data_IF_994298560068
#
_entry.id   IF_994298560068
#
_cell.length_a   1.000
_cell.length_b   1.000
_cell.length_c   1.000
_cell.angle_alpha   90.00
_cell.angle_beta   90.00
_cell.angle_gamma   90.00
#
_symmetry.space_group_name_H-M   'P 1'
#
loop_
_entity.id
_entity.type
_entity.pdbx_description
1 polymer ?
2 non-polymer ?
3 water ?
#
# COMPACT_ATOMS: atom_id res chain seq x y z
N UNK A 1 0.81 5.88 -5.40
CA UNK A 1 -0.23 6.16 -6.46
C UNK A 1 -0.65 7.64 -6.50
N UNK A 2 -0.38 8.39 -5.44
CA UNK A 2 -0.82 9.79 -5.22
C UNK A 2 0.03 10.42 -4.13
N UNK A 3 -0.18 11.71 -3.77
CA UNK A 3 0.73 12.46 -2.89
C UNK A 3 0.77 11.92 -1.43
N UNK A 4 -0.31 11.26 -1.00
CA UNK A 4 -0.39 10.57 0.30
C UNK A 4 0.61 9.44 0.35
N UNK A 5 0.59 8.58 -0.67
CA UNK A 5 1.52 7.42 -0.79
C UNK A 5 2.95 7.94 -0.97
N UNK A 6 3.13 9.08 -1.64
CA UNK A 6 4.48 9.69 -1.82
C UNK A 6 5.12 10.02 -0.44
N UNK A 7 4.37 10.69 0.42
CA UNK A 7 4.85 11.07 1.77
C UNK A 7 5.09 9.80 2.59
N UNK A 8 4.15 8.85 2.59
CA UNK A 8 4.27 7.58 3.33
C UNK A 8 5.57 6.87 2.88
N UNK A 9 5.79 6.74 1.56
CA UNK A 9 6.99 6.05 1.04
C UNK A 9 8.27 6.73 1.52
N UNK A 10 8.30 8.05 1.52
CA UNK A 10 9.49 8.85 1.93
C UNK A 10 9.85 8.51 3.39
N UNK A 11 8.85 8.38 4.23
CA UNK A 11 9.02 7.98 5.66
C UNK A 11 9.48 6.54 5.73
N UNK A 12 8.83 5.61 5.01
CA UNK A 12 9.21 4.18 5.14
C UNK A 12 10.65 3.97 4.69
N UNK A 13 11.06 4.66 3.61
CA UNK A 13 12.39 4.35 2.96
C UNK A 13 13.55 4.82 3.84
N UNK A 14 13.37 5.82 4.71
CA UNK A 14 14.49 6.39 5.50
C UNK A 14 14.29 6.23 7.01
N UNK A 15 13.06 6.13 7.50
CA UNK A 15 12.83 6.24 8.97
C UNK A 15 12.21 4.96 9.54
N UNK A 16 12.32 3.80 8.90
CA UNK A 16 11.79 2.55 9.52
C UNK A 16 12.89 1.49 9.52
N UNK A 17 12.80 0.60 10.52
CA UNK A 17 13.64 -0.62 10.65
C UNK A 17 12.66 -1.74 10.96
N UNK A 18 13.12 -2.96 10.80
CA UNK A 18 12.35 -4.14 11.26
C UNK A 18 12.85 -4.46 12.67
N UNK A 19 11.98 -4.32 13.68
CA UNK A 19 12.32 -4.67 15.08
C UNK A 19 11.77 -6.06 15.39
N UNK A 20 12.60 -6.90 16.03
CA UNK A 20 12.18 -8.25 16.47
C UNK A 20 12.42 -8.37 17.98
N UNK A 21 11.35 -8.64 18.73
CA UNK A 21 11.39 -8.98 20.18
C UNK A 21 10.96 -10.45 20.32
N UNK A 22 10.85 -10.95 21.55
CA UNK A 22 10.31 -12.31 21.83
C UNK A 22 8.82 -12.39 21.50
N UNK A 23 8.15 -11.25 21.29
CA UNK A 23 6.71 -11.18 20.96
C UNK A 23 6.47 -11.00 19.45
N UNK A 24 7.50 -10.97 18.60
CA UNK A 24 7.38 -10.99 17.13
C UNK A 24 8.19 -9.90 16.42
N UNK A 25 7.90 -9.75 15.12
CA UNK A 25 8.44 -8.72 14.21
C UNK A 25 7.49 -7.54 14.11
N UNK A 26 8.01 -6.33 14.26
CA UNK A 26 7.23 -5.08 14.22
C UNK A 26 7.88 -4.09 13.27
N UNK A 27 7.07 -3.31 12.57
CA UNK A 27 7.49 -2.02 11.96
C UNK A 27 7.89 -1.11 13.13
N UNK A 28 9.04 -0.47 13.02
CA UNK A 28 9.54 0.44 14.08
C UNK A 28 9.91 1.74 13.38
N UNK A 29 9.33 2.84 13.84
CA UNK A 29 9.57 4.20 13.32
C UNK A 29 10.75 4.82 14.08
N UNK A 30 11.81 5.16 13.35
CA UNK A 30 12.91 6.01 13.87
C UNK A 30 12.53 7.47 13.80
N UNK A 31 12.74 8.25 14.86
CA UNK A 31 12.23 9.65 14.93
C UNK A 31 13.39 10.64 14.83
N UNK A 32 14.50 10.40 15.55
CA UNK A 32 15.69 11.29 15.48
C UNK A 32 16.82 10.57 16.22
N UNK A 33 18.06 10.92 15.88
CA UNK A 33 19.29 10.37 16.53
C UNK A 33 19.13 8.84 16.57
N UNK A 34 19.16 8.20 17.75
CA UNK A 34 19.02 6.71 17.83
C UNK A 34 17.70 6.40 18.53
N UNK A 35 16.73 7.30 18.47
CA UNK A 35 15.45 7.19 19.23
C UNK A 35 14.35 6.72 18.25
N UNK A 36 13.69 5.61 18.59
CA UNK A 36 12.58 5.03 17.81
C UNK A 36 11.37 4.75 18.71
N UNK A 37 10.25 4.41 18.10
CA UNK A 37 9.01 4.03 18.84
C UNK A 37 8.53 2.67 18.39
N UNK A 38 7.79 2.01 19.27
CA UNK A 38 7.21 0.66 19.01
C UNK A 38 6.00 0.51 19.92
N UNK A 39 4.99 -0.31 19.58
CA UNK A 39 3.90 -0.53 20.54
C UNK A 39 4.44 -1.18 21.84
N UNK A 40 3.88 -0.78 22.98
CA UNK A 40 4.32 -1.26 24.31
C UNK A 40 4.14 -2.77 24.42
N UNK A 41 3.12 -3.33 23.78
CA UNK A 41 2.89 -4.81 23.79
C UNK A 41 4.01 -5.57 23.06
N UNK A 42 4.94 -4.91 22.37
CA UNK A 42 6.17 -5.59 21.86
C UNK A 42 7.06 -6.07 23.01
N UNK A 43 6.92 -5.53 24.23
CA UNK A 43 7.69 -5.96 25.43
C UNK A 43 9.20 -5.87 25.19
N UNK A 44 9.68 -4.66 24.88
CA UNK A 44 11.11 -4.46 24.58
C UNK A 44 11.91 -4.80 25.83
N UNK A 45 13.01 -5.56 25.68
CA UNK A 45 13.94 -5.86 26.78
C UNK A 45 15.27 -5.15 26.64
N UNK A 46 16.33 -5.76 27.17
CA UNK A 46 17.70 -5.21 27.21
C UNK A 46 18.35 -5.36 25.84
N UNK A 47 17.91 -6.35 25.05
CA UNK A 47 18.42 -6.67 23.69
C UNK A 47 17.22 -6.76 22.74
N UNK A 48 17.37 -6.19 21.55
CA UNK A 48 16.36 -6.25 20.47
C UNK A 48 17.11 -6.55 19.15
N UNK A 49 16.44 -7.15 18.16
CA UNK A 49 17.02 -7.32 16.80
C UNK A 49 16.49 -6.20 15.91
N UNK A 50 17.41 -5.50 15.24
CA UNK A 50 17.11 -4.37 14.32
C UNK A 50 17.62 -4.80 12.94
N UNK A 51 16.70 -5.06 12.00
CA UNK A 51 17.09 -5.59 10.66
C UNK A 51 18.01 -6.79 10.85
N UNK A 52 17.67 -7.68 11.80
CA UNK A 52 18.31 -9.00 12.08
C UNK A 52 19.70 -8.84 12.69
N UNK A 53 20.03 -7.67 13.23
CA UNK A 53 21.31 -7.41 13.96
C UNK A 53 21.01 -7.27 15.47
N UNK A 54 21.72 -8.04 16.28
CA UNK A 54 21.62 -7.98 17.76
C UNK A 54 22.03 -6.57 18.24
N UNK A 55 21.14 -5.87 18.94
CA UNK A 55 21.32 -4.44 19.32
C UNK A 55 20.98 -4.26 20.81
N UNK A 56 21.87 -3.65 21.57
CA UNK A 56 21.62 -3.29 22.97
C UNK A 56 20.60 -2.16 23.02
N UNK A 57 19.66 -2.27 23.94
CA UNK A 57 18.69 -1.17 24.23
C UNK A 57 19.32 -0.27 25.31
N UNK A 58 19.60 0.99 25.00
CA UNK A 58 20.20 1.92 25.99
C UNK A 58 19.14 2.45 26.95
N UNK A 59 17.89 2.61 26.51
CA UNK A 59 16.77 3.08 27.35
C UNK A 59 15.46 2.66 26.69
N UNK A 60 14.46 2.35 27.48
CA UNK A 60 13.10 2.06 26.96
C UNK A 60 12.09 2.61 27.95
N UNK A 61 11.13 3.40 27.48
CA UNK A 61 10.14 4.05 28.39
C UNK A 61 8.73 3.85 27.81
N UNK A 62 7.91 3.08 28.54
CA UNK A 62 6.49 2.89 28.24
C UNK A 62 5.73 4.14 28.68
N UNK A 63 5.19 4.88 27.74
CA UNK A 63 4.60 6.20 28.02
C UNK A 63 3.22 6.00 28.63
N UNK A 64 2.88 6.87 29.59
CA UNK A 64 1.53 6.96 30.20
C UNK A 64 1.14 8.43 30.26
N UNK A 65 -0.15 8.76 30.19
CA UNK A 65 -0.55 10.17 30.35
C UNK A 65 -0.50 10.55 31.85
N UNK A 66 -0.80 11.82 32.14
CA UNK A 66 -0.72 12.38 33.50
C UNK A 66 -1.91 11.92 34.35
N UNK A 67 -2.93 11.25 33.81
CA UNK A 67 -3.86 10.41 34.63
C UNK A 67 -3.28 9.02 34.93
N UNK A 68 -2.05 8.70 34.53
CA UNK A 68 -1.40 7.39 34.74
C UNK A 68 -2.20 6.35 33.94
N UNK A 69 -2.64 6.69 32.73
CA UNK A 69 -3.29 5.75 31.77
C UNK A 69 -2.31 5.39 30.65
N UNK A 70 -2.29 4.11 30.29
CA UNK A 70 -1.45 3.58 29.18
C UNK A 70 -1.63 4.46 27.93
N UNK A 71 -0.55 4.76 27.22
CA UNK A 71 -0.62 5.35 25.84
C UNK A 71 -0.24 4.32 24.75
N UNK A 72 0.35 3.18 25.11
CA UNK A 72 0.71 2.05 24.21
C UNK A 72 1.90 2.43 23.32
N UNK A 73 2.61 3.52 23.63
CA UNK A 73 3.87 3.91 22.92
C UNK A 73 5.05 3.59 23.86
N UNK A 74 6.04 2.86 23.37
CA UNK A 74 7.36 2.75 24.05
C UNK A 74 8.41 3.48 23.20
N UNK A 75 9.13 4.39 23.83
CA UNK A 75 10.26 5.12 23.23
C UNK A 75 11.51 4.34 23.54
N UNK A 76 12.24 3.97 22.51
CA UNK A 76 13.47 3.15 22.65
C UNK A 76 14.67 3.95 22.17
N UNK A 77 15.75 3.96 22.93
CA UNK A 77 17.05 4.41 22.41
C UNK A 77 17.92 3.19 22.13
N UNK A 78 18.42 3.10 20.89
CA UNK A 78 19.16 1.92 20.34
C UNK A 78 20.66 2.20 20.36
N UNK A 79 21.45 1.23 20.80
CA UNK A 79 22.93 1.26 20.66
C UNK A 79 23.32 0.95 19.21
N UNK A 80 22.92 1.82 18.29
CA UNK A 80 23.13 1.67 16.83
C UNK A 80 24.27 2.61 16.41
N UNK A 81 25.00 2.28 15.33
CA UNK A 81 26.16 3.07 14.85
C UNK A 81 25.71 4.17 13.89
N UNK A 82 24.42 4.42 13.74
CA UNK A 82 23.91 5.32 12.69
C UNK A 82 22.67 6.03 13.24
N UNK A 83 22.50 7.33 12.92
CA UNK A 83 21.31 8.12 13.31
C UNK A 83 20.23 8.04 12.24
N UNK A 84 18.99 8.21 12.67
CA UNK A 84 17.81 8.45 11.81
C UNK A 84 17.80 9.91 11.36
N UNK A 85 17.34 10.09 10.14
CA UNK A 85 16.87 11.43 9.70
C UNK A 85 15.90 11.98 10.77
N UNK A 86 16.09 13.22 11.17
CA UNK A 86 15.23 13.87 12.18
C UNK A 86 13.89 14.23 11.50
N UNK A 87 12.80 13.57 11.89
CA UNK A 87 11.42 13.84 11.36
C UNK A 87 10.52 14.46 12.43
N UNK A 88 11.07 15.02 13.51
CA UNK A 88 10.20 15.60 14.58
C UNK A 88 9.33 16.74 14.05
N UNK A 89 9.79 17.50 13.05
CA UNK A 89 8.96 18.61 12.49
C UNK A 89 7.73 18.09 11.73
N UNK A 90 7.58 16.78 11.49
CA UNK A 90 6.36 16.22 10.84
C UNK A 90 5.34 15.72 11.89
N UNK A 91 5.67 15.83 13.19
CA UNK A 91 4.80 15.34 14.28
C UNK A 91 3.81 16.44 14.64
N UNK A 92 2.52 16.09 14.81
CA UNK A 92 1.53 17.07 15.27
C UNK A 92 1.81 17.53 16.71
N UNK A 93 1.41 18.76 17.00
CA UNK A 93 1.56 19.30 18.36
C UNK A 93 0.35 18.96 19.24
N UNK A 94 -0.84 18.78 18.67
CA UNK A 94 -2.08 18.58 19.47
C UNK A 94 -2.86 17.34 18.97
N UNK A 95 -3.78 16.87 19.81
CA UNK A 95 -4.71 15.77 19.50
C UNK A 95 -5.66 16.31 18.42
N UNK A 96 -5.95 15.52 17.39
CA UNK A 96 -6.74 16.02 16.25
C UNK A 96 -7.36 14.84 15.51
N UNK A 97 -8.33 15.14 14.66
CA UNK A 97 -8.88 14.26 13.61
C UNK A 97 -8.18 14.59 12.29
N UNK A 98 -8.20 13.67 11.34
CA UNK A 98 -7.47 13.78 10.06
C UNK A 98 -8.32 13.24 8.91
N UNK A 99 -8.09 13.78 7.72
CA UNK A 99 -8.63 13.16 6.48
C UNK A 99 -7.50 12.41 5.74
N UNK A 100 -7.88 11.32 5.08
CA UNK A 100 -7.12 10.71 3.97
C UNK A 100 -5.73 10.28 4.49
N UNK A 101 -5.71 9.35 5.43
CA UNK A 101 -4.47 8.80 6.00
C UNK A 101 -4.06 7.51 5.28
N UNK A 102 -2.77 7.17 5.37
CA UNK A 102 -2.17 5.92 4.87
C UNK A 102 -1.50 5.22 6.05
N UNK A 103 -1.75 3.93 6.16
CA UNK A 103 -1.03 3.04 7.11
C UNK A 103 0.00 2.26 6.32
N UNK A 104 1.28 2.37 6.70
CA UNK A 104 2.40 1.72 5.98
C UNK A 104 3.14 0.75 6.91
N UNK A 105 3.44 -0.45 6.39
CA UNK A 105 4.03 -1.60 7.14
C UNK A 105 5.22 -2.13 6.35
N UNK A 106 6.30 -2.46 7.04
CA UNK A 106 7.43 -3.17 6.41
C UNK A 106 7.96 -4.24 7.37
N UNK A 107 7.61 -5.50 7.13
CA UNK A 107 8.15 -6.67 7.87
C UNK A 107 8.53 -7.76 6.86
N UNK A 108 9.16 -8.85 7.32
CA UNK A 108 9.36 -10.09 6.51
C UNK A 108 8.01 -10.58 5.94
N UNK A 109 6.94 -10.54 6.71
CA UNK A 109 5.60 -11.05 6.31
C UNK A 109 4.88 -10.06 5.36
N UNK A 110 5.06 -8.76 5.58
CA UNK A 110 4.36 -7.71 4.80
C UNK A 110 5.35 -6.64 4.34
N UNK A 111 6.23 -6.92 3.35
CA UNK A 111 7.15 -5.93 2.81
C UNK A 111 6.43 -4.89 1.93
N UNK A 112 6.80 -3.59 2.05
CA UNK A 112 6.36 -2.53 1.13
C UNK A 112 4.83 -2.50 1.04
N UNK A 113 4.13 -2.61 2.17
CA UNK A 113 2.66 -2.57 2.25
C UNK A 113 2.18 -1.16 2.59
N UNK A 114 1.21 -0.65 1.83
CA UNK A 114 0.62 0.69 2.01
C UNK A 114 -0.90 0.53 1.92
N UNK A 115 -1.65 1.05 2.88
CA UNK A 115 -3.13 0.90 2.95
C UNK A 115 -3.76 2.29 3.06
N UNK A 116 -4.60 2.72 2.10
CA UNK A 116 -5.33 3.98 2.26
C UNK A 116 -6.49 3.71 3.23
N UNK A 117 -6.43 4.25 4.44
CA UNK A 117 -7.41 3.92 5.51
C UNK A 117 -8.51 4.98 5.56
N UNK A 118 -8.35 6.12 4.92
CA UNK A 118 -9.38 7.16 4.85
C UNK A 118 -9.40 8.03 6.07
N UNK A 119 -10.59 8.41 6.51
CA UNK A 119 -10.80 9.36 7.64
C UNK A 119 -10.33 8.76 8.97
N UNK A 120 -9.63 9.55 9.75
CA UNK A 120 -9.09 9.13 11.08
C UNK A 120 -9.78 9.98 12.17
N UNK A 121 -10.49 9.32 13.10
CA UNK A 121 -11.22 9.94 14.23
C UNK A 121 -10.31 9.99 15.49
N UNK A 122 -10.28 11.12 16.16
CA UNK A 122 -9.78 11.22 17.55
C UNK A 122 -10.77 10.46 18.43
N UNK A 123 -10.52 9.18 18.64
CA UNK A 123 -11.45 8.23 19.33
C UNK A 123 -11.33 8.44 20.85
N UNK A 124 -10.10 8.61 21.33
CA UNK A 124 -9.77 8.87 22.73
C UNK A 124 -9.60 7.59 23.51
N UNK A 125 -10.60 7.25 24.33
CA UNK A 125 -10.50 6.10 25.26
C UNK A 125 -10.79 4.82 24.48
N UNK A 126 -9.94 3.80 24.69
CA UNK A 126 -10.19 2.44 24.19
C UNK A 126 -9.73 1.44 25.26
N UNK A 127 -10.55 0.43 25.51
CA UNK A 127 -10.10 -0.79 26.24
C UNK A 127 -9.38 -1.70 25.24
N UNK A 128 -8.05 -1.62 25.20
CA UNK A 128 -7.20 -2.26 24.18
C UNK A 128 -6.63 -3.54 24.75
N UNK A 129 -7.10 -4.72 24.32
CA UNK A 129 -6.61 -5.99 24.91
C UNK A 129 -6.82 -6.03 26.43
N UNK A 130 -7.90 -5.44 26.94
CA UNK A 130 -8.17 -5.38 28.39
C UNK A 130 -7.47 -4.22 29.13
N UNK A 131 -6.65 -3.39 28.46
CA UNK A 131 -5.89 -2.30 29.12
C UNK A 131 -6.53 -0.96 28.76
N UNK A 132 -7.05 -0.17 29.73
CA UNK A 132 -7.57 1.17 29.44
C UNK A 132 -6.44 1.99 28.78
N UNK A 133 -6.73 2.58 27.64
CA UNK A 133 -5.71 3.27 26.79
C UNK A 133 -6.27 4.62 26.35
N UNK A 134 -5.47 5.67 26.37
CA UNK A 134 -5.91 7.01 25.91
C UNK A 134 -5.23 7.40 24.59
N UNK A 135 -5.69 8.51 24.02
CA UNK A 135 -5.13 9.12 22.76
C UNK A 135 -5.16 8.15 21.58
N UNK A 136 -6.24 7.39 21.43
CA UNK A 136 -6.39 6.42 20.32
C UNK A 136 -7.03 7.13 19.12
N UNK A 137 -6.44 6.88 17.97
CA UNK A 137 -6.97 7.26 16.63
C UNK A 137 -7.68 6.03 16.07
N UNK A 138 -8.80 6.23 15.38
CA UNK A 138 -9.54 5.07 14.79
C UNK A 138 -9.74 5.30 13.30
N UNK A 139 -9.64 4.23 12.53
CA UNK A 139 -9.90 4.24 11.07
C UNK A 139 -10.71 3.01 10.72
N UNK A 140 -11.56 3.11 9.70
CA UNK A 140 -12.52 2.04 9.33
C UNK A 140 -11.86 1.16 8.28
N UNK A 141 -10.79 0.45 8.66
CA UNK A 141 -10.17 -0.57 7.79
C UNK A 141 -9.95 -1.84 8.59
N UNK A 142 -10.44 -3.01 8.13
CA UNK A 142 -10.18 -4.29 8.79
C UNK A 142 -8.69 -4.64 8.76
N UNK A 143 -7.90 -3.99 9.62
CA UNK A 143 -6.44 -4.26 9.79
C UNK A 143 -6.28 -5.64 10.42
N UNK A 144 -5.17 -6.32 10.09
CA UNK A 144 -4.91 -7.72 10.50
C UNK A 144 -3.75 -7.75 11.49
N UNK A 145 -3.65 -8.85 12.25
CA UNK A 145 -2.49 -9.16 13.12
C UNK A 145 -1.21 -9.06 12.28
N UNK A 146 -0.40 -8.04 12.53
CA UNK A 146 0.92 -7.85 11.90
C UNK A 146 1.20 -6.44 11.43
N UNK A 147 0.19 -5.54 11.41
CA UNK A 147 0.35 -4.15 10.89
C UNK A 147 0.73 -3.20 12.04
N UNK A 148 0.43 -3.60 13.28
CA UNK A 148 0.89 -2.94 14.53
C UNK A 148 2.31 -2.39 14.40
N UNK A 149 2.52 -1.17 14.93
CA UNK A 149 3.81 -0.46 14.90
C UNK A 149 3.96 0.30 13.59
N UNK A 150 3.07 0.02 12.63
CA UNK A 150 3.07 0.63 11.30
C UNK A 150 2.81 2.12 11.41
N UNK A 151 3.33 2.90 10.47
CA UNK A 151 3.24 4.38 10.58
C UNK A 151 1.96 4.84 9.87
N UNK A 152 1.16 5.60 10.60
CA UNK A 152 -0.02 6.33 10.08
C UNK A 152 0.43 7.74 9.70
N UNK A 153 0.26 8.10 8.43
CA UNK A 153 0.63 9.44 7.93
C UNK A 153 -0.56 10.08 7.19
N UNK A 154 -0.56 11.40 7.15
CA UNK A 154 -1.20 12.20 6.08
C UNK A 154 -0.10 12.90 5.29
N UNK A 155 -0.44 13.59 4.19
CA UNK A 155 0.55 14.46 3.51
C UNK A 155 1.10 15.43 4.56
N UNK A 156 2.40 15.35 4.79
CA UNK A 156 3.15 16.29 5.61
C UNK A 156 3.11 15.95 7.08
N UNK A 157 2.36 14.93 7.55
CA UNK A 157 2.33 14.61 9.00
C UNK A 157 2.45 13.11 9.31
N UNK A 158 3.24 12.80 10.33
CA UNK A 158 3.35 11.43 10.91
C UNK A 158 2.52 11.46 12.18
N UNK A 159 1.34 10.81 12.20
CA UNK A 159 0.32 11.10 13.25
C UNK A 159 0.19 9.96 14.27
N UNK A 160 0.71 8.76 14.01
CA UNK A 160 0.47 7.62 14.92
C UNK A 160 1.20 6.35 14.51
N UNK A 161 1.10 5.33 15.38
CA UNK A 161 1.55 3.96 15.08
C UNK A 161 0.41 2.99 15.42
N UNK A 162 0.16 2.05 14.50
CA UNK A 162 -0.91 1.02 14.60
C UNK A 162 -0.68 0.16 15.83
N UNK A 163 -1.69 0.01 16.70
CA UNK A 163 -1.52 -0.80 17.95
C UNK A 163 -2.62 -1.86 18.10
N UNK A 164 -3.67 -1.85 17.29
CA UNK A 164 -4.70 -2.91 17.41
C UNK A 164 -5.85 -2.77 16.45
N UNK A 165 -6.83 -3.68 16.57
CA UNK A 165 -8.03 -3.64 15.71
C UNK A 165 -9.10 -4.57 16.26
N UNK A 166 -10.32 -4.48 15.75
CA UNK A 166 -11.44 -5.37 16.21
C UNK A 166 -12.01 -6.18 15.04
N UNK A 167 -11.26 -6.32 13.93
CA UNK A 167 -11.74 -6.99 12.71
C UNK A 167 -12.38 -6.04 11.71
N UNK A 168 -13.08 -4.97 12.13
CA UNK A 168 -13.73 -3.96 11.24
C UNK A 168 -12.98 -2.62 11.26
N UNK A 169 -12.50 -2.24 12.44
CA UNK A 169 -11.75 -0.97 12.66
C UNK A 169 -10.30 -1.27 13.06
N UNK A 170 -9.41 -0.29 12.82
CA UNK A 170 -8.03 -0.31 13.29
C UNK A 170 -7.79 0.89 14.19
N UNK A 171 -6.82 0.75 15.10
CA UNK A 171 -6.56 1.73 16.16
C UNK A 171 -5.05 2.05 16.20
N UNK A 172 -4.74 3.34 16.33
CA UNK A 172 -3.35 3.79 16.35
C UNK A 172 -3.17 4.63 17.62
N UNK A 173 -2.00 4.56 18.22
CA UNK A 173 -1.60 5.49 19.31
C UNK A 173 -1.08 6.78 18.69
N UNK A 174 -1.54 7.93 19.16
CA UNK A 174 -1.04 9.24 18.68
C UNK A 174 0.46 9.35 18.87
N UNK A 175 1.14 9.98 17.90
CA UNK A 175 2.46 10.59 18.15
C UNK A 175 2.27 12.10 18.27
N UNK A 176 2.88 12.67 19.28
CA UNK A 176 2.88 14.11 19.57
C UNK A 176 4.32 14.62 19.62
N UNK A 177 4.54 15.81 19.09
CA UNK A 177 5.88 16.46 19.13
C UNK A 177 6.44 16.45 20.56
N UNK A 178 5.60 16.65 21.57
CA UNK A 178 6.05 16.80 22.99
C UNK A 178 6.65 15.51 23.54
N UNK A 179 6.40 14.35 22.92
CA UNK A 179 7.03 13.09 23.39
C UNK A 179 8.54 13.10 23.11
N UNK A 180 9.06 13.91 22.18
CA UNK A 180 10.44 13.75 21.65
C UNK A 180 11.26 15.04 21.75
N UNK A 181 10.90 15.90 22.70
CA UNK A 181 11.74 17.05 23.13
C UNK A 181 12.95 16.46 23.87
N UNK A 182 14.17 16.89 23.55
CA UNK A 182 15.45 16.30 24.06
C UNK A 182 16.05 17.27 25.10
N UNK B 2 -0.96 -13.58 3.62
CA UNK B 2 -0.76 -15.05 3.35
C UNK B 2 0.19 -15.29 2.17
N UNK B 3 -0.03 -16.36 1.38
CA UNK B 3 0.60 -16.49 0.05
C UNK B 3 0.10 -15.49 -1.02
N UNK B 4 -0.93 -14.68 -0.71
CA UNK B 4 -1.40 -13.51 -1.49
C UNK B 4 -0.26 -12.55 -1.81
N UNK B 5 0.59 -12.24 -0.80
CA UNK B 5 1.74 -11.30 -0.98
C UNK B 5 2.87 -11.93 -1.80
N UNK B 6 3.20 -13.22 -1.62
CA UNK B 6 4.11 -13.96 -2.50
C UNK B 6 3.64 -13.85 -3.97
N UNK B 7 2.37 -14.12 -4.20
CA UNK B 7 1.81 -14.18 -5.57
C UNK B 7 1.94 -12.79 -6.21
N UNK B 8 1.54 -11.74 -5.51
CA UNK B 8 1.59 -10.36 -6.01
C UNK B 8 3.05 -10.01 -6.34
N UNK B 9 4.03 -10.38 -5.48
CA UNK B 9 5.47 -10.11 -5.76
C UNK B 9 5.97 -10.86 -6.99
N UNK B 10 5.57 -12.13 -7.19
CA UNK B 10 6.01 -12.99 -8.31
C UNK B 10 5.52 -12.38 -9.63
N UNK B 11 4.29 -11.87 -9.62
CA UNK B 11 3.69 -11.19 -10.80
C UNK B 11 4.40 -9.84 -11.03
N UNK B 12 4.61 -9.06 -9.96
CA UNK B 12 5.35 -7.76 -10.03
C UNK B 12 6.73 -7.98 -10.67
N UNK B 13 7.50 -8.91 -10.12
CA UNK B 13 8.94 -9.11 -10.49
C UNK B 13 9.11 -9.52 -11.96
N UNK B 14 8.33 -10.47 -12.46
CA UNK B 14 8.55 -10.99 -13.83
C UNK B 14 7.59 -10.37 -14.87
N UNK B 15 6.41 -9.91 -14.48
CA UNK B 15 5.36 -9.55 -15.47
C UNK B 15 4.98 -8.06 -15.45
N UNK B 16 5.63 -7.20 -14.67
CA UNK B 16 5.21 -5.77 -14.59
C UNK B 16 6.36 -4.89 -15.06
N UNK B 17 6.08 -3.96 -16.00
CA UNK B 17 7.06 -2.98 -16.53
C UNK B 17 6.49 -1.58 -16.38
N UNK B 18 7.35 -0.56 -16.48
CA UNK B 18 6.93 0.88 -16.46
C UNK B 18 6.69 1.32 -17.90
N UNK B 19 5.46 1.68 -18.24
CA UNK B 19 5.11 2.15 -19.59
C UNK B 19 4.97 3.66 -19.52
N UNK B 20 5.53 4.40 -20.47
CA UNK B 20 5.37 5.88 -20.49
C UNK B 20 4.81 6.27 -21.87
N UNK B 21 3.63 6.89 -21.86
CA UNK B 21 2.94 7.47 -23.02
C UNK B 21 3.07 9.00 -22.95
N UNK B 22 2.40 9.69 -23.87
CA UNK B 22 2.28 11.18 -23.86
C UNK B 22 1.69 11.63 -22.52
N UNK B 23 0.89 10.79 -21.85
CA UNK B 23 0.18 11.16 -20.60
C UNK B 23 1.06 10.93 -19.36
N UNK B 24 2.16 10.21 -19.47
CA UNK B 24 3.10 9.94 -18.37
C UNK B 24 3.18 8.45 -18.07
N UNK B 25 3.41 8.09 -16.80
CA UNK B 25 3.84 6.70 -16.47
C UNK B 25 2.62 5.89 -16.00
N UNK B 26 2.60 4.62 -16.41
CA UNK B 26 1.56 3.64 -16.05
C UNK B 26 2.21 2.29 -15.71
N UNK B 27 1.68 1.64 -14.68
CA UNK B 27 2.00 0.26 -14.39
C UNK B 27 1.47 -0.62 -15.54
N UNK B 28 2.32 -1.36 -16.21
CA UNK B 28 1.87 -2.17 -17.38
C UNK B 28 2.05 -3.64 -17.02
N UNK B 29 1.06 -4.47 -17.33
CA UNK B 29 1.15 -5.94 -17.16
C UNK B 29 1.45 -6.63 -18.49
N UNK B 30 2.59 -7.30 -18.56
CA UNK B 30 2.87 -8.22 -19.66
C UNK B 30 2.24 -9.57 -19.43
N UNK B 31 1.59 -10.11 -20.45
CA UNK B 31 0.70 -11.30 -20.30
C UNK B 31 1.36 -12.55 -20.94
N UNK B 32 1.90 -12.43 -22.14
CA UNK B 32 2.60 -13.53 -22.87
C UNK B 32 3.30 -12.94 -24.10
N UNK B 33 4.34 -13.61 -24.59
CA UNK B 33 5.04 -13.17 -25.82
C UNK B 33 5.35 -11.67 -25.71
N UNK B 34 4.91 -10.84 -26.67
CA UNK B 34 5.16 -9.36 -26.57
C UNK B 34 3.81 -8.65 -26.37
N UNK B 35 2.88 -9.33 -25.71
CA UNK B 35 1.49 -8.81 -25.51
C UNK B 35 1.37 -8.31 -24.08
N UNK B 36 0.95 -7.05 -23.90
CA UNK B 36 0.76 -6.40 -22.59
C UNK B 36 -0.59 -5.68 -22.55
N UNK B 37 -0.99 -5.24 -21.37
CA UNK B 37 -2.25 -4.48 -21.18
C UNK B 37 -1.94 -3.21 -20.38
N UNK B 38 -2.73 -2.19 -20.66
CA UNK B 38 -2.62 -0.84 -20.04
C UNK B 38 -4.03 -0.24 -20.12
N UNK B 39 -4.42 0.68 -19.19
CA UNK B 39 -5.71 1.36 -19.28
C UNK B 39 -5.86 2.12 -20.58
N UNK B 40 -7.06 2.14 -21.17
CA UNK B 40 -7.31 2.83 -22.46
C UNK B 40 -6.99 4.32 -22.29
N UNK B 41 -7.24 4.89 -21.11
CA UNK B 41 -6.98 6.34 -20.85
C UNK B 41 -5.49 6.70 -20.92
N UNK B 42 -4.56 5.74 -21.03
CA UNK B 42 -3.13 6.02 -21.23
C UNK B 42 -2.85 6.60 -22.63
N UNK B 43 -3.79 6.47 -23.59
CA UNK B 43 -3.65 7.07 -24.95
C UNK B 43 -2.35 6.56 -25.62
N UNK B 44 -2.25 5.24 -25.74
CA UNK B 44 -1.09 4.60 -26.41
C UNK B 44 -1.02 5.10 -27.86
N UNK B 45 0.19 5.46 -28.28
CA UNK B 45 0.46 5.94 -29.65
C UNK B 45 1.22 4.91 -30.45
N UNK B 46 2.06 5.38 -31.38
CA UNK B 46 2.86 4.51 -32.27
C UNK B 46 4.11 4.08 -31.51
N UNK B 47 4.55 4.90 -30.56
CA UNK B 47 5.81 4.72 -29.79
C UNK B 47 5.45 4.80 -28.32
N UNK B 48 6.03 3.93 -27.51
CA UNK B 48 5.89 3.93 -26.04
C UNK B 48 7.28 3.71 -25.44
N UNK B 49 7.50 4.19 -24.22
CA UNK B 49 8.72 3.85 -23.45
C UNK B 49 8.39 2.70 -22.49
N UNK B 50 9.24 1.66 -22.49
CA UNK B 50 9.12 0.47 -21.60
C UNK B 50 10.39 0.43 -20.75
N UNK B 51 10.29 0.72 -19.45
CA UNK B 51 11.48 0.85 -18.57
C UNK B 51 12.48 1.82 -19.20
N UNK B 52 11.96 2.94 -19.75
CA UNK B 52 12.73 4.09 -20.30
C UNK B 52 13.33 3.76 -21.67
N UNK B 53 13.00 2.60 -22.28
CA UNK B 53 13.46 2.22 -23.64
C UNK B 53 12.37 2.59 -24.67
N UNK B 54 12.71 3.46 -25.64
CA UNK B 54 11.84 3.79 -26.81
C UNK B 54 11.46 2.49 -27.53
N UNK B 55 10.16 2.20 -27.65
CA UNK B 55 9.65 0.88 -28.15
C UNK B 55 8.51 1.14 -29.15
N UNK B 56 8.62 0.58 -30.34
CA UNK B 56 7.53 0.66 -31.34
C UNK B 56 6.35 -0.17 -30.81
N UNK B 57 5.16 0.40 -30.84
CA UNK B 57 3.90 -0.38 -30.63
C UNK B 57 3.41 -0.92 -31.98
N UNK B 58 3.46 -2.22 -32.18
CA UNK B 58 3.06 -2.85 -33.46
C UNK B 58 1.54 -2.84 -33.63
N UNK B 59 0.80 -3.00 -32.53
CA UNK B 59 -0.67 -3.10 -32.56
C UNK B 59 -1.19 -2.58 -31.22
N UNK B 60 -2.30 -1.84 -31.25
CA UNK B 60 -3.04 -1.45 -30.03
C UNK B 60 -4.53 -1.66 -30.30
N UNK B 61 -5.18 -2.36 -29.37
CA UNK B 61 -6.63 -2.64 -29.45
C UNK B 61 -7.32 -2.11 -28.19
N UNK B 62 -8.20 -1.12 -28.36
CA UNK B 62 -9.05 -0.58 -27.26
C UNK B 62 -10.24 -1.53 -27.13
N UNK B 63 -10.23 -2.40 -26.13
CA UNK B 63 -11.20 -3.50 -26.06
C UNK B 63 -12.62 -2.98 -25.84
N UNK B 64 -13.57 -3.64 -26.50
CA UNK B 64 -15.02 -3.43 -26.30
C UNK B 64 -15.68 -4.81 -26.32
N UNK B 65 -16.79 -4.98 -25.61
CA UNK B 65 -17.45 -6.31 -25.52
C UNK B 65 -18.47 -6.43 -26.67
N UNK B 66 -19.25 -7.50 -26.67
CA UNK B 66 -20.18 -7.80 -27.78
C UNK B 66 -21.43 -6.94 -27.72
N UNK B 67 -21.65 -6.14 -26.67
CA UNK B 67 -22.69 -5.07 -26.63
C UNK B 67 -22.13 -3.77 -27.24
N UNK B 68 -20.89 -3.82 -27.72
CA UNK B 68 -20.17 -2.65 -28.27
C UNK B 68 -19.99 -1.62 -27.17
N UNK B 69 -19.62 -2.07 -25.97
CA UNK B 69 -19.39 -1.17 -24.81
C UNK B 69 -17.90 -1.22 -24.44
N UNK B 70 -17.36 -0.07 -24.09
CA UNK B 70 -15.97 0.10 -23.62
C UNK B 70 -15.70 -0.86 -22.46
N UNK B 71 -14.51 -1.46 -22.48
CA UNK B 71 -13.94 -2.24 -21.33
C UNK B 71 -12.74 -1.54 -20.65
N UNK B 72 -12.21 -0.45 -21.22
CA UNK B 72 -11.15 0.41 -20.66
C UNK B 72 -9.81 -0.32 -20.55
N UNK B 73 -9.66 -1.43 -21.27
CA UNK B 73 -8.36 -2.18 -21.40
C UNK B 73 -7.89 -1.98 -22.83
N UNK B 74 -6.63 -1.61 -23.01
CA UNK B 74 -5.95 -1.62 -24.32
C UNK B 74 -4.91 -2.74 -24.32
N UNK B 75 -5.05 -3.65 -25.29
CA UNK B 75 -4.04 -4.72 -25.51
C UNK B 75 -3.01 -4.18 -26.50
N UNK B 76 -1.73 -4.24 -26.17
CA UNK B 76 -0.66 -3.78 -27.07
C UNK B 76 0.25 -4.96 -27.45
N UNK B 77 0.80 -4.92 -28.67
CA UNK B 77 1.87 -5.83 -29.13
C UNK B 77 3.12 -4.96 -29.32
N UNK B 78 4.20 -5.28 -28.61
CA UNK B 78 5.42 -4.44 -28.53
C UNK B 78 6.53 -5.02 -29.41
N UNK B 79 7.27 -4.16 -30.12
CA UNK B 79 8.48 -4.53 -30.88
C UNK B 79 9.69 -4.54 -29.92
N UNK B 80 9.89 -5.63 -29.18
CA UNK B 80 11.04 -5.81 -28.25
C UNK B 80 11.43 -7.29 -28.22
N UNK B 81 12.70 -7.56 -27.94
CA UNK B 81 13.26 -8.93 -28.01
C UNK B 81 12.73 -9.75 -26.85
N UNK B 82 12.68 -9.17 -25.66
CA UNK B 82 12.28 -9.92 -24.44
C UNK B 82 10.84 -10.41 -24.61
N UNK B 83 10.59 -11.64 -24.21
CA UNK B 83 9.25 -12.24 -24.18
C UNK B 83 8.78 -12.22 -22.71
N UNK B 84 7.51 -11.92 -22.47
CA UNK B 84 6.92 -11.99 -21.10
C UNK B 84 6.68 -13.46 -20.72
N UNK B 85 6.90 -13.77 -19.45
CA UNK B 85 6.51 -15.06 -18.81
C UNK B 85 5.01 -15.26 -19.00
N UNK B 86 4.58 -16.36 -19.65
CA UNK B 86 3.14 -16.62 -19.90
C UNK B 86 2.41 -16.76 -18.56
N UNK B 87 1.39 -15.92 -18.32
CA UNK B 87 0.52 -15.95 -17.12
C UNK B 87 -0.96 -16.09 -17.52
N UNK B 88 -1.26 -16.51 -18.75
CA UNK B 88 -2.69 -16.65 -19.18
C UNK B 88 -3.44 -17.65 -18.31
N UNK B 89 -2.74 -18.65 -17.76
CA UNK B 89 -3.35 -19.69 -16.89
C UNK B 89 -3.78 -19.11 -15.56
N UNK B 90 -3.36 -17.87 -15.19
CA UNK B 90 -3.81 -17.22 -13.94
C UNK B 90 -4.98 -16.25 -14.15
N UNK B 91 -5.45 -16.09 -15.40
CA UNK B 91 -6.61 -15.20 -15.71
C UNK B 91 -7.91 -15.93 -15.48
N UNK B 92 -8.89 -15.31 -14.81
CA UNK B 92 -10.21 -15.90 -14.62
C UNK B 92 -10.92 -16.15 -15.96
N UNK B 93 -11.69 -17.23 -16.01
CA UNK B 93 -12.52 -17.60 -17.18
C UNK B 93 -13.80 -16.77 -17.21
N UNK B 94 -14.35 -16.43 -16.04
CA UNK B 94 -15.65 -15.71 -15.94
C UNK B 94 -15.55 -14.53 -14.97
N UNK B 95 -16.58 -13.69 -15.00
CA UNK B 95 -16.76 -12.53 -14.09
C UNK B 95 -17.03 -13.07 -12.69
N UNK B 96 -16.49 -12.44 -11.65
CA UNK B 96 -16.60 -12.99 -10.28
C UNK B 96 -16.32 -11.91 -9.23
N UNK B 97 -16.69 -12.24 -7.98
CA UNK B 97 -16.31 -11.51 -6.74
C UNK B 97 -15.09 -12.20 -6.15
N UNK B 98 -14.22 -11.46 -5.47
CA UNK B 98 -12.96 -11.97 -4.88
C UNK B 98 -12.75 -11.35 -3.49
N UNK B 99 -11.87 -11.95 -2.68
CA UNK B 99 -11.49 -11.44 -1.34
C UNK B 99 -9.97 -11.39 -1.24
N UNK B 100 -9.47 -10.68 -0.22
CA UNK B 100 -8.03 -10.61 0.13
C UNK B 100 -7.25 -10.16 -1.11
N UNK B 101 -7.76 -9.14 -1.80
CA UNK B 101 -7.21 -8.64 -3.09
C UNK B 101 -6.10 -7.63 -2.81
N UNK B 102 -4.98 -7.77 -3.51
CA UNK B 102 -3.83 -6.81 -3.48
C UNK B 102 -3.78 -6.08 -4.82
N UNK B 103 -3.43 -4.80 -4.74
CA UNK B 103 -3.14 -3.90 -5.87
C UNK B 103 -1.63 -3.61 -5.85
N UNK B 104 -0.94 -3.81 -6.96
CA UNK B 104 0.54 -3.72 -7.07
C UNK B 104 0.94 -2.66 -8.10
N UNK B 105 1.52 -1.57 -7.58
CA UNK B 105 1.90 -0.34 -8.34
C UNK B 105 3.40 -0.38 -8.63
N UNK B 106 3.79 -0.03 -9.86
CA UNK B 106 5.21 0.00 -10.25
C UNK B 106 5.44 1.14 -11.24
N UNK B 107 5.99 2.27 -10.76
CA UNK B 107 6.43 3.40 -11.62
C UNK B 107 7.79 3.90 -11.13
N UNK B 108 8.36 4.91 -11.79
CA UNK B 108 9.66 5.50 -11.34
C UNK B 108 9.46 6.14 -9.97
N UNK B 109 8.29 6.73 -9.74
CA UNK B 109 7.93 7.43 -8.47
C UNK B 109 7.55 6.42 -7.38
N UNK B 110 6.96 5.29 -7.76
CA UNK B 110 6.39 4.29 -6.81
C UNK B 110 6.86 2.90 -7.22
N UNK B 111 8.13 2.56 -6.98
CA UNK B 111 8.66 1.27 -7.38
C UNK B 111 8.16 0.22 -6.39
N UNK B 112 7.83 -0.97 -6.86
CA UNK B 112 7.49 -2.06 -5.89
C UNK B 112 6.59 -1.62 -4.71
N UNK B 113 5.38 -1.06 -4.92
CA UNK B 113 4.38 -0.71 -3.85
C UNK B 113 3.16 -1.66 -3.85
N UNK B 114 2.80 -2.26 -2.70
CA UNK B 114 1.70 -3.25 -2.55
C UNK B 114 0.58 -2.69 -1.67
N UNK B 115 -0.63 -2.61 -2.22
CA UNK B 115 -1.80 -1.99 -1.53
C UNK B 115 -2.86 -3.06 -1.35
N UNK B 116 -3.00 -3.64 -0.13
CA UNK B 116 -4.09 -4.55 0.20
C UNK B 116 -5.35 -3.71 0.04
N UNK B 117 -6.29 -4.19 -0.77
CA UNK B 117 -7.57 -3.47 -0.95
C UNK B 117 -8.70 -4.30 -0.33
N UNK B 118 -8.51 -5.62 -0.25
CA UNK B 118 -9.41 -6.56 0.44
C UNK B 118 -10.53 -7.04 -0.46
N UNK B 119 -11.77 -6.78 -0.06
CA UNK B 119 -12.95 -7.34 -0.73
C UNK B 119 -13.15 -6.63 -2.07
N UNK B 120 -13.29 -7.43 -3.12
CA UNK B 120 -13.54 -6.94 -4.51
C UNK B 120 -14.92 -7.43 -4.99
N UNK B 121 -15.77 -6.50 -5.38
CA UNK B 121 -17.13 -6.78 -5.93
C UNK B 121 -17.12 -6.73 -7.48
N UNK B 122 -17.79 -7.68 -8.12
CA UNK B 122 -18.28 -7.54 -9.52
C UNK B 122 -19.34 -6.42 -9.56
N UNK B 123 -18.92 -5.21 -9.89
CA UNK B 123 -19.74 -3.97 -9.82
C UNK B 123 -20.54 -3.84 -11.11
N UNK B 124 -19.90 -4.17 -12.24
CA UNK B 124 -20.46 -4.22 -13.60
C UNK B 124 -20.37 -2.88 -14.33
N UNK B 125 -21.50 -2.19 -14.46
CA UNK B 125 -21.63 -0.95 -15.27
C UNK B 125 -21.09 0.23 -14.48
N UNK B 126 -20.28 1.08 -15.11
CA UNK B 126 -19.77 2.35 -14.56
C UNK B 126 -19.70 3.39 -15.69
N UNK B 127 -20.20 4.58 -15.41
CA UNK B 127 -19.96 5.75 -16.29
C UNK B 127 -18.60 6.35 -15.90
N UNK B 128 -17.57 6.00 -16.65
CA UNK B 128 -16.17 6.37 -16.30
C UNK B 128 -15.70 7.55 -17.18
N UNK B 129 -15.58 8.75 -16.59
CA UNK B 129 -15.22 9.98 -17.31
C UNK B 129 -16.18 10.28 -18.45
N UNK B 130 -17.45 9.91 -18.30
CA UNK B 130 -18.52 10.14 -19.29
C UNK B 130 -18.65 8.99 -20.27
N UNK B 131 -17.81 7.95 -20.16
CA UNK B 131 -17.88 6.77 -21.07
C UNK B 131 -18.51 5.57 -20.35
N UNK B 132 -19.66 5.04 -20.86
CA UNK B 132 -20.27 3.81 -20.37
C UNK B 132 -19.27 2.64 -20.49
N UNK B 133 -19.04 1.92 -19.38
CA UNK B 133 -17.95 0.90 -19.23
C UNK B 133 -18.56 -0.32 -18.55
N UNK B 134 -18.20 -1.48 -19.06
CA UNK B 134 -18.61 -2.79 -18.49
C UNK B 134 -17.47 -3.46 -17.71
N UNK B 135 -17.84 -4.53 -16.98
CA UNK B 135 -16.92 -5.48 -16.31
C UNK B 135 -15.99 -4.74 -15.35
N UNK B 136 -16.51 -3.82 -14.58
CA UNK B 136 -15.74 -3.11 -13.53
C UNK B 136 -15.80 -3.89 -12.21
N UNK B 137 -14.60 -4.11 -11.64
CA UNK B 137 -14.40 -4.55 -10.23
C UNK B 137 -14.31 -3.33 -9.31
N UNK B 138 -14.86 -3.40 -8.10
CA UNK B 138 -14.84 -2.26 -7.17
C UNK B 138 -14.28 -2.72 -5.80
N UNK B 139 -13.51 -1.84 -5.18
CA UNK B 139 -12.93 -2.01 -3.82
C UNK B 139 -12.93 -0.66 -3.13
N UNK B 140 -12.94 -0.69 -1.79
CA UNK B 140 -12.75 0.55 -1.02
C UNK B 140 -11.41 1.13 -1.39
N UNK B 141 -11.35 2.45 -1.55
CA UNK B 141 -10.11 3.17 -1.92
C UNK B 141 -10.32 4.63 -1.54
N UNK B 142 -10.34 4.94 -0.23
CA UNK B 142 -10.77 6.24 0.27
C UNK B 142 -9.68 7.30 0.15
N UNK B 143 -9.23 7.51 -1.09
CA UNK B 143 -8.15 8.43 -1.47
C UNK B 143 -8.40 8.85 -2.92
N UNK B 144 -7.88 10.00 -3.32
CA UNK B 144 -7.88 10.44 -4.75
C UNK B 144 -6.48 10.08 -5.27
N UNK B 145 -6.34 8.95 -5.95
CA UNK B 145 -5.09 8.47 -6.57
C UNK B 145 -4.92 9.11 -7.96
N UNK B 146 -3.68 9.11 -8.47
CA UNK B 146 -3.38 9.52 -9.85
C UNK B 146 -3.69 8.42 -10.86
N UNK B 147 -3.20 8.60 -12.08
CA UNK B 147 -3.60 7.78 -13.25
C UNK B 147 -2.84 6.45 -13.35
N UNK B 148 -1.73 6.24 -12.62
CA UNK B 148 -0.69 5.26 -13.01
C UNK B 148 -1.26 3.83 -12.95
N UNK B 149 -2.26 3.63 -12.10
CA UNK B 149 -2.93 2.32 -11.89
C UNK B 149 -1.99 1.23 -11.37
N UNK B 150 -2.31 -0.04 -11.64
CA UNK B 150 -1.63 -1.18 -10.99
C UNK B 150 -2.39 -2.46 -11.21
N UNK B 151 -1.79 -3.57 -10.84
CA UNK B 151 -2.29 -4.93 -11.14
C UNK B 151 -3.01 -5.45 -9.90
N UNK B 152 -4.20 -5.99 -10.08
CA UNK B 152 -5.03 -6.53 -8.96
C UNK B 152 -4.92 -8.06 -8.97
N UNK B 153 -4.43 -8.63 -7.86
CA UNK B 153 -4.28 -10.10 -7.73
C UNK B 153 -4.99 -10.60 -6.48
N UNK B 154 -5.35 -11.86 -6.52
CA UNK B 154 -5.73 -12.66 -5.34
C UNK B 154 -4.69 -13.77 -5.22
N UNK B 155 -4.85 -14.68 -4.26
CA UNK B 155 -4.08 -15.95 -4.29
C UNK B 155 -4.46 -16.68 -5.58
N UNK B 156 -3.49 -16.86 -6.45
CA UNK B 156 -3.56 -17.71 -7.64
C UNK B 156 -4.22 -17.06 -8.83
N UNK B 157 -4.67 -15.80 -8.75
CA UNK B 157 -5.33 -15.19 -9.93
C UNK B 157 -4.88 -13.75 -10.15
N UNK B 158 -4.72 -13.43 -11.43
CA UNK B 158 -4.55 -12.01 -11.90
C UNK B 158 -5.90 -11.51 -12.43
N UNK B 159 -6.59 -10.68 -11.68
CA UNK B 159 -8.06 -10.44 -11.87
C UNK B 159 -8.33 -9.12 -12.59
N UNK B 160 -7.43 -8.15 -12.61
CA UNK B 160 -7.79 -6.85 -13.19
C UNK B 160 -6.66 -5.85 -13.14
N UNK B 161 -6.86 -4.73 -13.81
CA UNK B 161 -5.94 -3.56 -13.74
C UNK B 161 -6.73 -2.34 -13.31
N UNK B 162 -6.15 -1.55 -12.41
CA UNK B 162 -6.80 -0.34 -11.85
C UNK B 162 -7.00 0.73 -12.95
N UNK B 163 -8.24 1.19 -13.15
CA UNK B 163 -8.57 2.20 -14.20
C UNK B 163 -9.12 3.52 -13.66
N UNK B 164 -9.55 3.61 -12.40
CA UNK B 164 -10.03 4.90 -11.87
C UNK B 164 -10.56 4.80 -10.45
N UNK B 165 -11.30 5.82 -10.03
CA UNK B 165 -11.80 5.93 -8.66
C UNK B 165 -12.59 7.21 -8.43
N UNK B 166 -13.39 7.26 -7.37
CA UNK B 166 -14.28 8.43 -7.09
C UNK B 166 -13.96 9.04 -5.71
N UNK B 167 -12.77 8.78 -5.15
CA UNK B 167 -12.34 9.30 -3.81
C UNK B 167 -12.73 8.40 -2.63
N UNK B 168 -13.74 7.55 -2.79
CA UNK B 168 -14.22 6.56 -1.80
C UNK B 168 -14.00 5.13 -2.30
N UNK B 169 -14.22 4.91 -3.61
CA UNK B 169 -14.10 3.57 -4.23
C UNK B 169 -13.04 3.60 -5.32
N UNK B 170 -12.41 2.44 -5.55
CA UNK B 170 -11.43 2.19 -6.60
C UNK B 170 -12.03 1.23 -7.60
N UNK B 171 -11.66 1.40 -8.87
CA UNK B 171 -12.27 0.58 -9.96
C UNK B 171 -11.18 -0.02 -10.82
N UNK B 172 -11.32 -1.30 -11.12
CA UNK B 172 -10.42 -2.07 -11.98
C UNK B 172 -11.22 -2.67 -13.14
N UNK B 173 -10.62 -2.73 -14.31
CA UNK B 173 -11.19 -3.47 -15.46
C UNK B 173 -10.84 -4.95 -15.29
N UNK B 174 -11.81 -5.83 -15.49
CA UNK B 174 -11.54 -7.29 -15.39
C UNK B 174 -10.55 -7.72 -16.47
N UNK B 175 -9.66 -8.68 -16.14
CA UNK B 175 -8.94 -9.46 -17.15
C UNK B 175 -9.61 -10.84 -17.22
N UNK B 176 -9.90 -11.30 -18.44
CA UNK B 176 -10.53 -12.61 -18.70
C UNK B 176 -9.63 -13.40 -19.65
N UNK B 177 -9.62 -14.72 -19.47
CA UNK B 177 -8.78 -15.63 -20.26
C UNK B 177 -9.11 -15.44 -21.74
N UNK B 178 -10.38 -15.22 -22.05
CA UNK B 178 -10.85 -15.18 -23.46
C UNK B 178 -10.28 -13.96 -24.19
N UNK B 179 -9.71 -12.96 -23.49
CA UNK B 179 -9.20 -11.76 -24.20
C UNK B 179 -7.89 -12.07 -24.94
N UNK B 180 -7.21 -13.16 -24.58
CA UNK B 180 -5.85 -13.50 -25.02
C UNK B 180 -5.79 -14.90 -25.68
N UNK B 181 -6.92 -15.54 -25.91
CA UNK B 181 -6.99 -16.81 -26.69
C UNK B 181 -6.87 -16.55 -28.19
X LIG C 1 -2.50 -9.45 2.60
X LIG C 1 -4.94 -6.01 6.03
X LIG C 1 -5.86 -6.59 5.27
X LIG C 1 -7.08 -6.53 5.54
X LIG C 1 -5.40 -7.34 4.06
X LIG C 1 -6.29 -7.54 2.99
X LIG C 1 -5.94 -8.31 1.89
X LIG C 1 -4.68 -8.92 1.89
X LIG C 1 -4.17 -9.82 0.97
X LIG C 1 -2.74 -10.03 1.19
X LIG C 1 -3.77 -8.71 2.91
X LIG C 1 -4.14 -7.92 4.00
X LIG D 1 -0.51 -6.08 15.42
X LIG D 1 -6.68 -6.59 16.23
X LIG D 1 -5.60 -6.54 15.45
X LIG D 1 -5.68 -6.45 14.22
X LIG D 1 -4.26 -6.62 16.11
X LIG D 1 -4.10 -7.15 17.40
X LIG D 1 -2.85 -7.23 18.00
X LIG D 1 -1.75 -6.80 17.28
X LIG D 1 -0.42 -6.76 17.68
X LIG D 1 0.41 -6.14 16.67
X LIG D 1 -1.88 -6.31 15.98
X LIG D 1 -3.14 -6.19 15.41
#
# INVERSE_FOLDING_TARGET
>A
MGPGFDFAQAIMKKNTVIARTEKGEFTMLGVYDRVAVIPTHASVGEIIYINDVETRVLDACALRDLTDTNLEITIVKLDRNQKFRDIRHFLPRCEDDYNDAVLSVHTSKFPNMYIPVGQVTNYGFLNLGGTPTHRILMYNFPTRAGQCGGVVTTTGKVIGIHVGGNGAQGFAAMLLHSYFTD
>B
MGPGFDFAQAIMKKNTVIARTEKGEFTMLGVYDRVAVIPTHASVGEIIYINDVETRVLDACALRDLTDTNLEITIVKLDRNQKFRDIRHFLPRCEDDYNDAVLSVHTSKFPNMYIPVGQVTNYGFLNLGGTPTHRILMYNFPTRAGQCGGVVTTTGKVIGIHVGGNGAQGFAAMLLHSYFTD
>C hetero
1 JAW C10 N01 C02 O03 C04 C05 C06 C07 N08 C09 C11 C12
>D hetero
1 JAW C10 N01 C02 O03 C04 C05 C06 C07 N08 C09 C11 C12
#
